data_IF_740225423144
#
_entry.id   IF_740225423144
#
_cell.length_a   1.000
_cell.length_b   1.000
_cell.length_c   1.000
_cell.angle_alpha   90.00
_cell.angle_beta   90.00
_cell.angle_gamma   90.00
#
_symmetry.space_group_name_H-M   'P 1'
#
loop_
_entity.id
_entity.type
_entity.pdbx_description
1 polymer ?
#
# COMPACT_ATOMS: atom_id res chain seq x y z
N UNK A 1 -7.01 6.66 32.56
CA UNK A 1 -6.16 5.69 32.08
C UNK A 1 -7.19 4.37 31.35
N UNK A 2 -7.20 4.13 30.22
CA UNK A 2 -8.14 3.29 29.70
C UNK A 2 -7.78 1.69 29.99
N UNK A 3 -8.68 0.56 30.45
CA UNK A 3 -8.40 -0.44 30.61
C UNK A 3 -9.17 -1.24 29.77
N UNK A 4 -8.40 -2.52 29.58
CA UNK A 4 -9.23 -3.42 28.56
C UNK A 4 -9.33 -3.21 26.98
N UNK A 5 -9.98 -3.97 26.20
CA UNK A 5 -10.03 -3.93 25.04
C UNK A 5 -9.94 -2.31 24.67
N UNK A 6 -10.59 -1.07 25.17
CA UNK A 6 -10.13 -0.11 24.52
C UNK A 6 -8.82 0.60 24.34
N UNK A 7 -8.33 0.16 24.91
CA UNK A 7 -7.04 0.68 25.62
C UNK A 7 -5.92 0.00 24.52
N UNK A 8 -5.97 -1.29 24.41
CA UNK A 8 -5.87 -1.73 23.18
C UNK A 8 -5.88 -1.53 21.61
N UNK A 9 -7.20 -1.10 21.35
CA UNK A 9 -7.76 -0.63 20.15
C UNK A 9 -7.19 0.95 19.97
N UNK A 10 -7.05 2.02 21.27
CA UNK A 10 -6.33 3.09 20.89
C UNK A 10 -4.65 2.93 20.76
N UNK A 11 -4.03 2.08 21.06
CA UNK A 11 -2.57 1.70 20.77
C UNK A 11 -2.36 0.93 19.90
N UNK A 12 -3.33 0.32 19.17
CA UNK A 12 -3.23 -0.10 17.43
C UNK A 12 -3.21 0.72 16.23
N UNK A 13 -4.69 1.34 17.05
CA UNK A 13 -4.63 3.10 15.83
C UNK A 13 -3.37 3.99 15.76
N UNK A 14 -2.97 4.14 17.41
CA UNK A 14 -1.96 5.21 17.59
C UNK A 14 -0.52 4.52 16.68
N UNK A 15 -0.40 3.09 16.31
CA UNK A 15 0.55 2.92 15.38
C UNK A 15 0.52 3.30 14.08
N UNK A 16 -0.71 3.93 13.59
CA UNK A 16 -0.55 4.08 11.69
C UNK A 16 -0.47 5.57 11.66
N UNK A 17 0.43 5.72 10.64
CA UNK A 17 1.03 6.95 9.91
C UNK A 17 0.07 7.72 10.26
N UNK A 18 0.20 9.06 11.05
CA UNK A 18 -0.47 10.09 10.69
C UNK A 18 -1.62 10.33 11.82
N UNK A 19 -1.57 9.19 12.51
CA UNK A 19 -2.94 8.93 13.68
C UNK A 19 -1.65 9.32 14.73
N UNK A 20 -2.13 10.48 15.71
CA UNK A 20 -1.58 10.85 17.17
C UNK A 20 -2.29 9.72 17.88
N UNK A 21 -2.25 9.73 19.06
CA UNK A 21 -2.75 9.82 20.51
C UNK A 21 -4.14 9.98 20.90
N UNK A 22 -4.21 11.57 20.65
CA UNK A 22 -5.96 12.07 20.30
C UNK A 22 -6.77 11.98 19.47
N UNK A 23 -6.14 11.32 18.07
CA UNK A 23 -6.99 11.04 17.56
C UNK A 23 -7.22 9.63 17.14
N UNK A 24 -6.28 8.90 17.67
CA UNK A 24 -6.76 7.79 18.02
C UNK A 24 -8.03 7.16 19.02
N UNK A 25 -7.65 7.76 20.35
CA UNK A 25 -8.70 8.04 21.51
C UNK A 25 -10.34 8.46 20.61
N UNK A 26 -10.30 9.44 19.96
CA UNK A 26 -11.57 10.09 19.15
C UNK A 26 -12.07 8.93 18.27
N UNK A 27 -11.30 7.94 17.65
CA UNK A 27 -11.94 7.25 16.58
C UNK A 27 -11.88 5.83 17.45
N UNK A 28 -11.19 5.34 18.12
CA UNK A 28 -11.92 4.45 19.42
C UNK A 28 -13.33 4.59 19.78
N UNK A 29 -13.41 5.51 20.42
CA UNK A 29 -14.64 6.20 20.43
C UNK A 29 -15.62 6.39 19.92
N UNK A 30 -15.48 6.39 18.68
CA UNK A 30 -16.41 6.80 17.28
C UNK A 30 -16.84 4.89 17.16
N UNK A 31 -15.80 4.31 17.44
CA UNK A 31 -15.75 2.56 16.93
C UNK A 31 -16.91 1.96 17.98
N UNK A 32 -16.87 2.75 19.08
CA UNK A 32 -17.84 1.97 20.42
C UNK A 32 -19.33 2.31 20.08
N UNK A 33 -19.49 3.47 18.95
CA UNK A 33 -20.72 4.13 19.56
C UNK A 33 -21.58 3.83 17.80
N UNK A 34 -20.38 3.21 16.70
CA UNK A 34 -21.34 3.05 15.51
C UNK A 34 -22.36 1.71 15.92
N UNK A 35 -22.88 1.09 14.94
CA UNK A 35 -23.54 -0.03 14.85
C UNK A 35 -22.53 -1.39 14.70
N UNK A 36 -23.20 -2.35 15.17
CA UNK A 36 -22.29 -3.76 15.22
C UNK A 36 -21.91 -3.95 13.72
N UNK A 37 -23.01 -3.85 12.71
CA UNK A 37 -23.03 -3.97 11.55
C UNK A 37 -21.56 -3.59 10.78
N UNK A 38 -21.76 -2.01 11.23
CA UNK A 38 -20.26 -1.27 10.59
C UNK A 38 -18.90 -2.35 11.43
N UNK A 39 -18.95 -2.03 12.15
CA UNK A 39 -17.61 -3.00 12.56
C UNK A 39 -17.34 -4.31 12.11
N UNK A 40 -18.25 -5.02 11.89
CA UNK A 40 -18.05 -6.39 11.12
C UNK A 40 -17.83 -6.19 9.37
N UNK A 41 -18.43 -4.93 9.22
CA UNK A 41 -17.71 -4.96 7.40
C UNK A 41 -16.28 -4.25 7.69
N UNK A 42 -16.08 -3.03 8.54
CA UNK A 42 -14.36 -3.06 8.69
C UNK A 42 -13.90 -4.03 8.78
N UNK A 43 -13.97 -4.84 10.08
CA UNK A 43 -12.95 -6.52 10.07
C UNK A 43 -12.96 -7.12 9.24
N UNK A 44 -14.11 -7.14 8.35
CA UNK A 44 -13.99 -8.17 6.87
C UNK A 44 -13.24 -7.41 6.25
N UNK A 45 -13.24 -6.42 5.78
CA UNK A 45 -12.37 -5.58 4.63
C UNK A 45 -11.26 -5.76 5.46
N UNK A 46 -10.53 -5.41 6.49
CA UNK A 46 -9.42 -5.15 6.87
C UNK A 46 -8.86 -6.93 6.73
N UNK A 47 -9.78 -7.81 7.05
CA UNK A 47 -9.30 -9.22 6.58
C UNK A 47 -9.16 -9.67 5.36
N UNK A 48 -9.61 -9.14 4.08
CA UNK A 48 -10.05 -9.52 3.10
C UNK A 48 -8.39 -8.40 2.36
N UNK A 49 -8.34 -7.50 3.05
CA UNK A 49 -6.47 -6.93 2.72
C UNK A 49 -5.81 -7.16 3.01
N UNK A 50 -5.69 -8.35 4.33
CA UNK A 50 -4.28 -8.81 4.30
C UNK A 50 -4.06 -10.39 3.86
N UNK A 51 -5.28 -10.46 3.63
CA UNK A 51 -5.20 -12.34 2.94
C UNK A 51 -5.32 -12.32 1.43
N UNK A 52 -5.43 -10.80 0.50
CA UNK A 52 -6.17 -10.92 -0.83
C UNK A 52 -5.69 -10.22 -1.26
N UNK A 53 -4.46 -8.99 -0.97
CA UNK A 53 -3.55 -8.23 -1.77
C UNK A 53 -2.13 -8.92 -1.66
N UNK A 54 -2.19 -8.75 -3.26
CA UNK A 54 -1.04 -9.47 -4.31
C UNK A 54 -0.52 -8.38 -5.20
N UNK A 55 0.50 -8.56 -5.23
CA UNK A 55 1.41 -7.13 -6.39
C UNK A 55 1.31 -8.33 -7.45
N UNK A 56 1.45 -7.31 -9.10
CA UNK A 56 1.10 -7.73 -9.90
C UNK A 56 2.52 -8.41 -10.42
N UNK A 57 2.59 -9.55 -10.59
CA UNK A 57 3.86 -10.25 -11.51
C UNK A 57 4.49 -9.40 -12.60
N UNK A 58 3.89 -8.55 -13.04
CA UNK A 58 4.32 -7.78 -14.06
C UNK A 58 4.73 -6.49 -13.86
N UNK A 59 4.38 -5.89 -13.13
CA UNK A 59 4.86 -3.97 -12.50
C UNK A 59 4.92 -3.78 -11.27
N UNK A 60 4.51 -4.99 -10.66
CA UNK A 60 4.69 -4.94 -8.64
C UNK A 60 3.81 -3.81 -8.31
N UNK A 61 2.59 -3.52 -9.11
CA UNK A 61 1.20 -2.75 -8.48
C UNK A 61 0.29 -3.44 -7.42
N UNK A 62 0.06 -3.29 -6.81
CA UNK A 62 -1.74 -3.63 -6.24
C UNK A 62 -2.40 -4.00 -7.01
N UNK A 63 -3.00 -5.21 -6.94
CA UNK A 63 -3.56 -6.39 -7.42
C UNK A 63 -4.49 -6.80 -6.66
N UNK A 64 -5.35 -7.46 -6.59
CA UNK A 64 -6.90 -8.87 -6.26
C UNK A 64 -6.05 -9.66 -7.65
N UNK A 65 -5.47 -9.55 -8.44
CA UNK A 65 -5.55 -10.74 -9.06
C UNK A 65 -3.77 -10.91 -10.10
N UNK A 66 -3.06 -11.90 -9.88
CA UNK A 66 -1.74 -11.76 -10.61
C UNK A 66 -0.95 -10.98 -11.72
N UNK A 67 -2.37 -10.24 -12.39
CA UNK A 67 -2.10 -9.67 -12.98
C UNK A 67 -3.16 -8.32 -12.45
N UNK A 68 -2.53 -6.78 -12.40
CA UNK A 68 -3.33 -5.72 -12.44
C UNK A 68 -3.73 -5.30 -13.82
N UNK A 69 -4.92 -4.25 -13.70
CA UNK A 69 -5.85 -4.25 -14.23
C UNK A 69 -5.75 -2.97 -15.47
N UNK A 70 -4.61 -2.61 -15.31
CA UNK A 70 -3.52 -1.57 -15.87
C UNK A 70 -2.59 -2.21 -16.97
N UNK A 71 -2.19 -3.48 -16.52
CA UNK A 71 -1.35 -4.57 -17.36
C UNK A 71 -2.25 -5.54 -18.27
N UNK A 72 -3.44 -5.88 -17.58
CA UNK A 72 -4.56 -6.43 -18.42
C UNK A 72 -5.37 -5.85 -19.42
N UNK A 73 -5.13 -4.18 -19.44
CA UNK A 73 -6.07 -3.20 -20.17
C UNK A 73 -4.99 -3.52 -21.95
N UNK A 74 -5.54 -4.09 -22.64
CA UNK A 74 -4.79 -3.67 -24.34
C UNK A 74 -5.39 -2.58 -24.84
N UNK A 75 -5.13 -1.73 -24.15
CA UNK A 75 -5.85 -0.16 -25.16
C UNK A 75 -4.67 0.94 -24.57
N UNK A 76 -3.53 -0.12 -23.59
CA UNK A 76 -2.53 0.65 -23.44
C UNK A 76 -1.31 0.23 -23.57
N UNK A 77 -0.57 1.43 -24.15
CA UNK A 77 0.78 1.12 -24.90
C UNK A 77 1.48 0.52 -24.38
N UNK A 78 1.86 -0.58 -25.40
CA UNK A 78 3.29 -1.39 -24.66
C UNK A 78 4.57 -1.26 -24.45
N UNK A 79 4.79 -0.23 -25.39
CA UNK A 79 6.62 0.61 -25.50
C UNK A 79 6.48 1.96 -24.96
N UNK A 80 5.81 1.98 -23.96
CA UNK A 80 6.02 2.90 -22.77
C UNK A 80 6.24 2.77 -21.28
N UNK A 81 6.85 2.50 -20.65
CA UNK A 81 6.95 2.52 -19.34
C UNK A 81 7.48 3.93 -18.44
N UNK A 82 6.16 3.70 -17.39
CA UNK A 82 6.31 4.79 -16.25
C UNK A 82 6.87 3.79 -14.74
N UNK A 83 8.23 4.19 -15.05
CA UNK A 83 8.83 4.09 -13.53
C UNK A 83 8.28 4.33 -12.39
N UNK A 84 7.68 4.21 -11.13
CA UNK A 84 7.81 5.01 -10.01
C UNK A 84 8.15 4.20 -8.84
N UNK A 85 8.14 4.66 -7.36
CA UNK A 85 8.56 4.02 -6.45
C UNK A 85 8.19 3.63 -5.71
N UNK A 86 6.70 3.82 -5.62
CA UNK A 86 5.43 3.14 -4.63
C UNK A 86 4.09 2.78 -5.06
N UNK A 87 3.39 1.59 -5.10
CA UNK A 87 1.85 1.83 -5.93
C UNK A 87 1.65 2.88 -5.78
N UNK A 88 0.92 3.74 -4.51
CA UNK A 88 0.55 5.07 -4.42
C UNK A 88 0.60 6.09 -5.61
N UNK A 89 2.22 6.25 -6.09
CA UNK A 89 2.10 6.92 -7.13
C UNK A 89 1.91 6.83 -8.41
N UNK A 90 1.64 5.75 -8.91
CA UNK A 90 0.46 5.00 -9.96
C UNK A 90 -0.67 5.46 -10.41
N UNK A 91 -1.17 5.89 -8.74
CA UNK A 91 -2.29 6.27 -8.61
C UNK A 91 -2.39 7.93 -8.79
N UNK A 92 -1.36 8.68 -8.13
CA UNK A 92 -0.74 10.08 -8.44
C UNK A 92 -0.93 10.28 -10.03
N UNK A 93 -0.45 9.17 -10.71
CA UNK A 93 -0.30 9.86 -12.47
C UNK A 93 -1.50 9.38 -13.17
N UNK A 94 -2.48 7.87 -12.51
CA UNK A 94 -3.62 7.79 -13.27
C UNK A 94 -4.65 8.97 -12.74
N UNK A 95 -4.29 9.29 -11.84
CA UNK A 95 -5.52 10.84 -11.78
C UNK A 95 -5.43 12.17 -12.75
N UNK A 96 -4.11 12.14 -12.91
CA UNK A 96 -4.52 12.91 -14.10
C UNK A 96 -5.03 13.09 -15.76
N UNK A 97 -4.68 11.54 -16.24
CA UNK A 97 -5.67 10.73 -17.63
C UNK A 97 -4.46 11.10 -18.44
N UNK A 98 -3.26 11.82 -18.23
CA UNK A 98 -2.73 12.04 -19.35
C UNK A 98 -1.90 10.81 -19.80
N UNK A 99 -1.19 10.02 -18.88
CA UNK A 99 -0.56 9.04 -19.50
C UNK A 99 -1.20 7.83 -19.72
N UNK A 100 -1.14 7.09 -20.39
CA UNK A 100 -1.92 6.39 -21.26
C UNK A 100 -0.73 4.60 -21.40
N UNK A 101 0.27 4.89 -20.64
CA UNK A 101 1.30 3.44 -20.99
C UNK A 101 0.99 2.37 -20.12
N UNK A 102 2.02 1.74 -19.27
CA UNK A 102 2.02 0.53 -18.38
C UNK A 102 3.33 1.79 -17.37
N UNK A 103 3.24 1.12 -16.45
CA UNK A 103 3.86 1.28 -14.97
C UNK A 103 4.52 0.09 -14.27
N UNK A 104 6.05 0.36 -13.93
CA UNK A 104 6.70 -0.35 -13.10
C UNK A 104 6.82 0.32 -11.70
N UNK A 105 6.29 -0.62 -10.66
CA UNK A 105 6.56 -0.14 -9.33
C UNK A 105 7.55 -0.65 -8.53
N UNK A 106 8.80 0.27 -8.22
CA UNK A 106 10.19 -0.50 -7.34
C UNK A 106 9.66 -1.28 -6.30
N UNK A 107 8.93 -0.70 -5.35
CA UNK A 107 8.68 -1.57 -4.45
C UNK A 107 9.41 -0.61 -3.00
N UNK A 108 9.07 0.70 -3.42
CA UNK A 108 9.80 1.58 -2.38
C UNK A 108 11.42 1.01 -1.99
N UNK A 109 12.48 2.39 -1.42
CA UNK A 109 13.73 2.21 -1.64
C UNK A 109 14.26 1.04 -0.36
N UNK A 110 14.62 0.22 -1.69
CA UNK A 110 15.52 -0.79 -0.61
C UNK A 110 16.71 -0.93 -1.74
N UNK A 111 17.77 0.29 -1.42
CA UNK A 111 19.18 0.25 -1.77
C UNK A 111 19.57 0.65 -0.92
N UNK A 112 19.32 -0.07 0.93
CA UNK A 112 20.72 0.08 1.46
C UNK A 112 21.88 -0.91 0.90
N UNK A 113 22.74 -0.09 -0.22
CA UNK A 113 23.76 -1.08 -0.07
C UNK A 113 24.33 -1.06 1.34
N UNK A 114 24.40 -2.61 1.96
CA UNK A 114 24.85 -2.93 2.83
C UNK A 114 26.72 -2.25 3.32
N UNK A 115 26.82 -1.01 3.72
CA UNK A 115 28.62 -0.40 3.45
C UNK A 115 29.66 -1.86 4.35
N UNK A 116 29.77 -2.33 3.49
CA UNK A 116 30.88 -3.25 3.78
C UNK A 116 31.58 -4.12 2.57
N UNK A 117 32.43 -2.93 2.42
CA UNK A 117 34.23 -4.27 1.87
C UNK A 117 33.96 -3.21 0.27
N UNK A 118 35.26 -3.05 -0.33
CA UNK A 118 35.65 -2.67 -1.21
C UNK A 118 36.17 -3.37 -1.99
N UNK A 119 35.13 -4.45 -3.02
CA UNK A 119 35.43 -5.58 -3.86
C UNK A 119 33.93 -6.20 -4.30
N UNK A 120 33.82 -6.13 -5.52
CA UNK A 120 32.88 -6.57 -6.46
C UNK A 120 31.51 -5.69 -6.36
N UNK A 121 31.07 -4.71 -6.77
CA UNK A 121 30.45 -4.00 -7.52
C UNK A 121 30.39 -4.45 -9.12
N UNK A 122 29.94 -5.81 -9.22
CA UNK A 122 29.53 -6.19 -10.24
C UNK A 122 28.34 -5.44 -11.29
N UNK A 123 29.14 -5.18 -12.58
CA UNK A 123 28.29 -4.44 -13.78
C UNK A 123 26.72 -4.56 -13.42
N UNK A 124 25.26 -4.38 -13.64
CA UNK A 124 24.31 -4.44 -13.97
C UNK A 124 23.49 -3.42 -13.86
N UNK A 125 23.74 -2.46 -15.38
CA UNK A 125 22.60 -1.77 -16.24
C UNK A 125 21.80 -1.38 -15.69
N UNK A 126 21.55 0.18 -14.81
CA UNK A 126 20.45 0.94 -15.64
C UNK A 126 20.34 0.86 -17.10
#
# INVERSE_FOLDING_TARGET
MFEGPVQDLIDELGKLPGIGPKSAQRIAFYLLSVEPADIDRLTAVLTKVRDGVRFCAVCGNVSDDERCRICADPRRDASLVCVVEEPKDVQAVERTREFRGRYHVLGGRSIRCPASGPSSCGSASC
#
